data_IF_436264131544
#
_entry.id   IF_436264131544
#
_cell.length_a   1.000
_cell.length_b   1.000
_cell.length_c   1.000
_cell.angle_alpha   90.00
_cell.angle_beta   90.00
_cell.angle_gamma   90.00
#
_symmetry.space_group_name_H-M   'P 1'
#
loop_
_entity.id
_entity.type
_entity.pdbx_description
1 polymer ?
#
# COMPACT_ATOMS: atom_id res chain seq x y z
N UNK A 1 8.93 -8.04 93.77
CA UNK A 1 7.59 -7.66 92.49
C UNK A 1 8.38 -7.88 91.14
N UNK A 2 7.71 -7.90 90.54
CA UNK A 2 7.65 -7.52 88.45
C UNK A 2 8.71 -8.43 88.09
N UNK A 3 8.53 -9.59 87.94
CA UNK A 3 8.42 -10.09 86.53
C UNK A 3 10.00 -10.05 85.64
N UNK A 4 10.25 -10.99 84.78
CA UNK A 4 11.51 -11.01 84.13
C UNK A 4 11.09 -10.47 82.57
N UNK A 5 11.84 -9.93 81.73
CA UNK A 5 11.76 -9.67 80.11
C UNK A 5 12.98 -10.49 79.73
N UNK A 6 11.82 -11.35 78.37
CA UNK A 6 12.87 -12.14 77.56
C UNK A 6 13.01 -11.30 76.30
N UNK A 7 14.06 -11.27 76.12
CA UNK A 7 14.74 -10.58 74.93
C UNK A 7 14.53 -11.34 73.87
N UNK A 8 13.23 -11.23 72.79
CA UNK A 8 13.35 -11.51 71.61
C UNK A 8 14.11 -10.83 70.27
N UNK A 9 14.98 -12.15 69.49
CA UNK A 9 15.81 -11.36 68.45
C UNK A 9 14.51 -11.33 67.73
N UNK A 10 14.35 -9.86 66.76
CA UNK A 10 13.75 -9.43 65.56
C UNK A 10 15.25 -10.11 64.20
N UNK A 11 14.87 -11.15 63.55
CA UNK A 11 15.36 -10.85 62.46
C UNK A 11 14.99 -9.73 60.97
N UNK A 12 15.80 -8.98 60.85
CA UNK A 12 15.49 -8.22 59.55
C UNK A 12 15.67 -9.14 58.13
N UNK A 13 14.14 -9.76 57.90
CA UNK A 13 14.77 -10.76 56.21
C UNK A 13 14.85 -8.80 55.34
N UNK A 14 16.16 -9.13 54.79
CA UNK A 14 15.86 -7.87 53.51
C UNK A 14 15.29 -8.47 52.26
N UNK A 15 13.93 -7.89 52.43
CA UNK A 15 13.46 -8.05 50.81
C UNK A 15 14.25 -7.03 50.05
N UNK A 16 14.69 -7.58 49.01
CA UNK A 16 15.49 -7.26 47.74
C UNK A 16 14.63 -6.90 46.88
N UNK A 17 14.05 -5.26 46.86
CA UNK A 17 13.26 -5.12 45.91
C UNK A 17 13.79 -4.89 44.42
N UNK A 18 13.40 -5.89 43.84
CA UNK A 18 13.46 -6.78 42.40
C UNK A 18 13.15 -5.73 41.59
N UNK A 19 13.29 -4.08 41.24
CA UNK A 19 12.49 -3.22 40.76
C UNK A 19 12.69 -4.05 39.12
N UNK A 20 11.57 -4.73 38.87
CA UNK A 20 11.37 -4.50 37.68
C UNK A 20 11.20 -3.23 37.00
N UNK A 21 12.17 -2.84 36.36
CA UNK A 21 11.84 -1.69 35.40
C UNK A 21 11.16 -2.70 33.87
N UNK A 22 9.43 -2.28 34.03
CA UNK A 22 8.76 -2.19 32.70
C UNK A 22 9.06 -1.39 32.27
N UNK A 23 10.56 -1.41 31.36
CA UNK A 23 10.62 -0.50 30.02
C UNK A 23 9.19 -1.07 29.15
N UNK A 24 8.80 0.38 29.28
CA UNK A 24 7.40 -0.15 28.11
C UNK A 24 7.39 -0.89 26.62
N UNK A 25 7.16 -1.72 26.58
CA UNK A 25 7.43 -2.70 24.92
C UNK A 25 6.71 -2.26 24.26
N UNK A 26 7.48 -0.85 23.60
CA UNK A 26 7.73 -0.63 22.23
C UNK A 26 8.30 -1.47 21.73
N UNK A 27 8.25 -2.99 21.23
CA UNK A 27 8.80 -4.17 21.16
C UNK A 27 9.85 -2.97 19.77
N UNK A 28 11.42 -4.06 19.59
CA UNK A 28 11.95 -3.65 18.84
C UNK A 28 11.35 -3.98 17.39
N UNK A 29 10.03 -4.07 16.89
CA UNK A 29 9.29 -4.37 15.63
C UNK A 29 9.45 -2.92 14.82
N UNK A 30 9.86 -2.19 14.13
CA UNK A 30 10.44 -1.54 13.03
C UNK A 30 9.24 -1.48 11.68
N UNK A 31 8.56 -0.29 11.45
CA UNK A 31 7.87 -0.75 10.05
C UNK A 31 8.69 0.71 9.59
N UNK A 32 9.25 0.25 8.22
CA UNK A 32 10.01 0.70 7.48
C UNK A 32 9.15 1.25 6.34
N UNK A 33 8.85 2.46 5.73
CA UNK A 33 8.02 2.80 4.95
C UNK A 33 8.79 3.67 3.61
N UNK A 34 8.70 3.48 2.59
CA UNK A 34 9.23 3.68 1.01
C UNK A 34 7.92 4.23 0.42
N UNK A 35 7.88 5.71 0.10
CA UNK A 35 7.51 6.58 -0.89
C UNK A 35 6.99 6.28 -2.02
N UNK A 36 6.02 6.75 -3.04
CA UNK A 36 5.68 6.94 -4.28
C UNK A 36 6.65 8.01 -4.86
N UNK A 37 6.92 7.87 -6.23
CA UNK A 37 7.14 9.45 -6.79
C UNK A 37 7.59 10.85 -5.81
N UNK A 38 7.74 11.74 -5.91
CA UNK A 38 8.58 13.07 -5.27
C UNK A 38 8.34 13.04 -4.03
N UNK A 39 8.19 11.38 -3.30
CA UNK A 39 8.11 11.35 -2.02
C UNK A 39 9.22 10.53 -1.56
N UNK A 40 10.59 11.32 -1.33
CA UNK A 40 12.02 10.87 -0.98
C UNK A 40 11.72 10.76 0.57
N UNK A 41 10.62 10.82 0.99
CA UNK A 41 10.84 10.97 2.93
C UNK A 41 9.56 11.07 3.03
N UNK A 42 8.86 10.74 4.64
CA UNK A 42 7.92 10.89 4.80
C UNK A 42 7.90 11.06 6.40
N UNK A 43 7.21 12.18 6.88
CA UNK A 43 6.89 12.75 8.55
C UNK A 43 6.04 11.71 9.09
N UNK A 44 6.54 11.46 10.28
CA UNK A 44 5.73 10.51 11.19
C UNK A 44 4.38 10.72 11.26
N UNK A 45 3.66 11.73 11.64
CA UNK A 45 2.36 12.09 11.33
C UNK A 45 1.74 11.43 9.93
N UNK A 46 2.36 11.24 8.66
CA UNK A 46 1.74 10.81 7.64
C UNK A 46 1.82 8.89 7.38
N UNK A 47 2.98 8.84 8.07
CA UNK A 47 3.30 7.36 8.25
C UNK A 47 2.13 6.68 9.35
N UNK A 48 2.09 7.42 10.45
CA UNK A 48 1.19 6.85 11.15
C UNK A 48 -0.36 6.71 11.43
N UNK A 49 -1.01 6.81 10.04
CA UNK A 49 -1.91 7.05 9.18
C UNK A 49 -1.88 6.08 7.95
N UNK A 50 -0.57 5.80 7.67
CA UNK A 50 -0.73 4.74 6.73
C UNK A 50 -1.80 3.44 7.12
N UNK A 51 -2.47 2.59 6.32
CA UNK A 51 -3.14 1.62 6.55
C UNK A 51 -4.09 1.32 7.70
N UNK A 52 -4.72 3.43 7.84
CA UNK A 52 -5.56 3.10 9.13
C UNK A 52 -5.05 3.04 10.26
N UNK A 53 -3.35 3.42 10.15
CA UNK A 53 -2.98 3.47 11.74
C UNK A 53 -2.28 2.44 12.05
N UNK A 54 -2.54 1.49 11.04
CA UNK A 54 -1.70 -0.51 11.58
C UNK A 54 -0.59 -0.51 12.07
N UNK A 55 0.44 0.90 11.38
CA UNK A 55 1.86 0.85 11.76
C UNK A 55 2.05 1.95 13.61
N UNK A 56 0.95 1.89 14.22
CA UNK A 56 0.82 2.73 15.55
C UNK A 56 1.78 2.16 16.45
N UNK A 57 1.73 1.05 16.40
CA UNK A 57 2.31 0.54 17.47
C UNK A 57 3.57 -0.09 17.32
N UNK A 58 4.61 0.17 15.94
CA UNK A 58 5.98 -0.22 15.60
C UNK A 58 6.91 1.28 15.86
N UNK A 59 7.88 1.13 15.68
CA UNK A 59 8.96 2.43 15.45
C UNK A 59 9.00 2.29 14.06
N UNK A 60 7.91 3.70 13.33
CA UNK A 60 8.12 4.07 12.30
C UNK A 60 9.43 4.59 11.79
N UNK A 61 9.98 4.19 10.26
CA UNK A 61 10.89 4.57 10.06
C UNK A 61 11.05 5.52 8.32
N UNK A 62 11.65 6.23 8.16
CA UNK A 62 10.69 6.67 6.57
C UNK A 62 12.34 6.04 5.76
N UNK A 63 12.24 5.47 4.64
CA UNK A 63 13.28 5.06 4.34
C UNK A 63 13.86 6.16 2.85
N UNK A 64 14.88 6.74 3.13
CA UNK A 64 14.79 7.71 2.39
C UNK A 64 15.01 7.43 0.54
N UNK A 65 14.94 7.78 -0.33
CA UNK A 65 14.77 7.72 -1.64
C UNK A 65 15.10 8.67 -2.58
N UNK A 66 15.58 8.69 -3.49
CA UNK A 66 15.41 10.21 -4.74
C UNK A 66 13.90 10.40 -5.12
N UNK A 67 12.72 9.29 -5.27
CA UNK A 67 11.35 9.50 -5.51
C UNK A 67 11.22 10.07 -6.96
N UNK A 68 13.04 10.08 -7.66
CA UNK A 68 12.28 10.63 -8.73
C UNK A 68 12.24 9.97 -10.41
N UNK A 69 11.81 10.25 -11.03
CA UNK A 69 11.50 9.69 -12.43
C UNK A 69 11.55 10.40 -13.68
N UNK A 70 12.96 11.15 -14.48
CA UNK A 70 13.19 11.46 -15.13
C UNK A 70 12.31 11.03 -16.66
N UNK A 71 11.68 11.58 -17.67
CA UNK A 71 11.60 13.10 -17.56
C UNK A 71 10.62 14.00 -17.13
N UNK A 72 9.80 12.74 -16.47
CA UNK A 72 8.42 12.96 -15.89
C UNK A 72 8.67 14.36 -14.48
N UNK A 73 9.40 13.99 -13.53
CA UNK A 73 9.56 14.43 -11.90
C UNK A 73 10.41 16.29 -13.09
N UNK A 74 11.36 16.08 -13.83
CA UNK A 74 12.22 17.11 -14.07
C UNK A 74 12.94 16.50 -15.20
N UNK A 75 13.65 17.15 -15.93
CA UNK A 75 14.75 16.89 -17.03
C UNK A 75 16.24 16.50 -16.54
N UNK A 76 16.27 17.41 -15.38
CA UNK A 76 17.41 16.73 -14.87
C UNK A 76 17.58 15.99 -13.79
N UNK A 77 16.77 15.04 -13.41
CA UNK A 77 16.77 14.14 -11.93
C UNK A 77 16.89 13.05 -12.81
N UNK A 78 17.42 12.14 -12.02
CA UNK A 78 17.88 10.83 -11.98
C UNK A 78 16.40 9.76 -12.69
N UNK A 79 16.42 8.94 -13.89
CA UNK A 79 15.89 8.07 -14.63
C UNK A 79 14.86 7.38 -13.38
N UNK A 80 14.00 6.89 -13.18
CA UNK A 80 13.31 5.57 -12.35
C UNK A 80 14.25 4.54 -12.18
N UNK A 81 14.76 3.80 -13.27
CA UNK A 81 15.97 3.17 -12.81
C UNK A 81 16.59 3.59 -11.67
N UNK A 82 17.58 4.52 -12.16
CA UNK A 82 18.67 4.90 -10.94
C UNK A 82 18.30 5.53 -9.76
N UNK A 83 16.83 5.90 -10.06
CA UNK A 83 16.26 6.84 -8.79
C UNK A 83 15.96 4.90 -7.85
N UNK A 84 15.53 3.97 -8.38
CA UNK A 84 14.85 2.72 -8.10
C UNK A 84 16.31 1.73 -7.16
N UNK A 85 17.23 2.00 -8.20
CA UNK A 85 18.56 1.61 -7.71
C UNK A 85 19.06 1.67 -5.94
N UNK A 86 19.14 3.02 -6.31
CA UNK A 86 19.55 3.93 -4.92
C UNK A 86 18.41 3.34 -3.67
N UNK A 87 16.85 3.36 -4.50
CA UNK A 87 16.10 3.30 -3.20
C UNK A 87 16.11 1.86 -2.64
N UNK A 88 17.15 1.02 -3.39
CA UNK A 88 17.27 -1.04 -3.33
C UNK A 88 18.07 -0.84 -2.25
N UNK A 89 19.25 0.23 -2.72
CA UNK A 89 20.47 0.22 -1.51
C UNK A 89 20.29 0.80 -0.10
N UNK A 90 19.48 1.63 0.01
CA UNK A 90 19.01 1.96 1.25
C UNK A 90 17.93 1.58 1.79
N UNK A 91 16.87 0.46 0.97
CA UNK A 91 15.94 0.01 1.78
C UNK A 91 16.70 -1.44 2.49
N UNK A 92 17.41 -2.17 1.48
CA UNK A 92 18.68 -3.18 2.21
C UNK A 92 18.90 -2.21 3.59
N UNK A 93 19.63 -1.59 3.21
CA UNK A 93 20.33 -1.45 5.00
C UNK A 93 19.30 -0.99 5.93
N UNK A 94 18.21 -0.13 5.56
CA UNK A 94 17.03 -0.47 7.02
C UNK A 94 16.52 -1.51 7.01
N UNK A 95 16.76 -2.57 6.62
CA UNK A 95 15.82 -4.01 6.69
C UNK A 95 17.15 -4.41 7.31
N UNK A 96 18.32 -4.59 7.41
CA UNK A 96 19.38 -4.79 7.88
C UNK A 96 19.43 -4.04 9.43
N UNK A 97 19.49 -3.10 9.57
CA UNK A 97 19.53 -2.00 10.85
C UNK A 97 18.28 -2.68 11.88
N UNK A 98 17.51 -2.50 11.04
CA UNK A 98 15.78 -3.20 11.69
C UNK A 98 16.14 -4.56 12.31
N UNK A 99 16.61 -5.48 11.23
CA UNK A 99 17.16 -7.08 12.20
C UNK A 99 17.82 -6.91 13.57
N UNK A 100 19.04 -6.16 13.08
CA UNK A 100 19.92 -5.96 14.25
C UNK A 100 19.19 -5.20 15.55
N UNK A 101 18.19 -4.54 15.15
CA UNK A 101 17.26 -4.06 16.48
C UNK A 101 16.18 -5.20 16.74
N UNK A 102 15.93 -6.09 16.60
CA UNK A 102 15.07 -7.15 17.54
C UNK A 102 15.58 -7.67 18.30
N UNK A 103 15.01 -7.71 19.21
CA UNK A 103 14.99 -8.58 20.66
C UNK A 103 15.64 -10.21 20.44
N UNK A 104 16.47 -10.44 20.99
CA UNK A 104 16.68 -12.23 21.08
C UNK A 104 16.90 -12.95 22.53
N UNK A 105 16.66 -13.82 22.67
CA UNK A 105 16.54 -14.50 23.89
C UNK A 105 17.80 -15.16 23.80
N UNK A 106 18.34 -15.61 25.20
CA UNK A 106 19.60 -16.10 25.91
C UNK A 106 20.19 -16.79 25.13
N UNK A 107 19.31 -17.56 23.84
CA UNK A 107 20.04 -18.65 23.34
C UNK A 107 20.34 -18.22 21.45
N UNK A 108 19.46 -16.72 21.87
CA UNK A 108 20.33 -16.08 20.26
C UNK A 108 18.99 -15.96 19.06
N UNK A 109 18.01 -16.71 19.49
CA UNK A 109 16.89 -16.82 18.73
C UNK A 109 15.98 -15.59 18.59
N UNK A 110 15.40 -15.14 17.97
CA UNK A 110 14.22 -13.89 17.91
C UNK A 110 13.09 -13.98 18.88
N UNK A 111 12.99 -13.04 19.59
CA UNK A 111 11.50 -12.81 20.66
C UNK A 111 10.40 -12.83 19.81
N UNK A 112 9.64 -14.32 20.44
CA UNK A 112 8.08 -14.25 19.54
C UNK A 112 7.46 -12.91 19.19
N UNK A 113 7.07 -12.83 18.33
CA UNK A 113 6.27 -11.69 18.17
C UNK A 113 6.77 -10.22 17.31
N UNK A 114 8.19 -10.41 17.56
CA UNK A 114 8.86 -8.82 16.89
C UNK A 114 9.23 -9.45 15.63
N UNK A 115 8.91 -8.22 14.78
CA UNK A 115 9.12 -8.14 13.27
C UNK A 115 9.59 -6.68 12.50
N UNK A 116 10.08 -6.95 11.50
CA UNK A 116 10.31 -5.89 10.74
C UNK A 116 9.26 -5.32 9.32
N UNK A 117 8.17 -4.60 9.27
CA UNK A 117 7.09 -4.56 8.60
C UNK A 117 7.73 -3.46 7.18
N UNK A 118 8.08 -3.85 6.32
CA UNK A 118 8.40 -3.23 4.82
C UNK A 118 7.53 -3.09 4.64
N UNK A 119 6.79 -1.54 4.56
CA UNK A 119 5.59 -0.77 3.23
C UNK A 119 6.36 0.10 2.48
N UNK A 120 6.09 -0.80 0.99
CA UNK A 120 5.83 0.22 -0.01
C UNK A 120 5.16 1.11 -0.87
N UNK A 121 4.96 2.11 -0.69
CA UNK A 121 3.61 2.84 -1.60
C UNK A 121 3.83 3.30 -2.74
N UNK A 122 2.96 2.70 -3.97
CA UNK A 122 3.31 3.39 -5.19
C UNK A 122 4.46 3.10 -5.66
N UNK A 123 5.23 3.88 -6.43
CA UNK A 123 6.72 3.90 -7.04
C UNK A 123 7.53 3.32 -5.91
N UNK A 124 7.49 3.00 -4.76
CA UNK A 124 8.23 2.72 -3.64
C UNK A 124 7.96 1.46 -3.51
N UNK A 125 6.71 0.45 -3.66
CA UNK A 125 6.63 -1.02 -3.87
C UNK A 125 7.26 -1.28 -4.70
N UNK A 126 8.13 -0.90 -6.33
CA UNK A 126 8.73 -0.85 -7.25
C UNK A 126 9.87 -1.59 -6.73
N UNK A 127 10.83 -0.33 -5.68
CA UNK A 127 11.83 -0.81 -4.58
C UNK A 127 11.79 -1.93 -4.42
N UNK A 128 10.65 -2.52 -3.49
CA UNK A 128 10.62 -3.08 -2.45
C UNK A 128 10.22 -4.58 -3.15
N UNK A 129 10.15 -4.48 -4.60
CA UNK A 129 9.66 -5.55 -5.53
C UNK A 129 11.28 -5.72 -5.96
N UNK A 130 12.00 -4.98 -6.00
CA UNK A 130 13.54 -5.06 -6.61
C UNK A 130 14.05 -5.97 -5.25
N UNK A 131 13.93 -5.82 -3.78
CA UNK A 131 14.73 -6.26 -2.97
C UNK A 131 14.17 -7.71 -2.64
N UNK A 132 13.07 -7.95 -3.20
CA UNK A 132 12.02 -9.03 -2.94
C UNK A 132 12.94 -9.87 -3.96
N UNK A 133 13.16 -9.45 -5.38
CA UNK A 133 13.89 -10.62 -6.38
C UNK A 133 14.97 -10.97 -5.89
N UNK A 134 16.34 -9.78 -4.86
CA UNK A 134 17.36 -10.16 -4.37
C UNK A 134 17.26 -11.24 -3.38
N UNK A 135 16.28 -10.98 -2.08
CA UNK A 135 15.89 -12.08 -1.18
C UNK A 135 15.63 -13.10 -1.73
N UNK A 136 14.87 -13.35 -2.55
CA UNK A 136 14.18 -14.81 -3.27
C UNK A 136 15.44 -15.26 -3.95
N UNK A 137 16.44 -15.10 -4.18
CA UNK A 137 17.64 -15.38 -5.01
C UNK A 137 19.02 -15.29 -4.33
N UNK A 138 18.69 -15.02 -2.77
CA UNK A 138 19.95 -14.90 -1.55
C UNK A 138 19.83 -16.44 -0.40
N UNK A 139 21.04 -17.24 -0.29
CA UNK A 139 20.50 -18.26 0.39
C UNK A 139 20.75 -17.97 1.79
N UNK A 140 21.00 -16.77 1.92
CA UNK A 140 21.25 -16.45 3.76
C UNK A 140 20.21 -14.98 3.45
N UNK A 141 19.16 -14.85 3.21
CA UNK A 141 18.14 -13.94 3.37
C UNK A 141 17.05 -14.02 4.67
N UNK A 142 17.15 -13.15 5.23
CA UNK A 142 16.10 -13.32 6.70
C UNK A 142 15.21 -14.52 6.42
N UNK A 143 15.11 -15.54 7.30
CA UNK A 143 13.80 -15.72 7.80
C UNK A 143 12.22 -15.39 7.26
N UNK A 144 11.51 -16.07 6.84
CA UNK A 144 10.21 -15.36 6.57
C UNK A 144 9.30 -14.75 7.59
N UNK A 145 9.81 -15.56 8.53
CA UNK A 145 8.73 -14.87 9.94
C UNK A 145 9.17 -13.64 10.51
N UNK A 146 10.44 -12.90 9.96
CA UNK A 146 11.54 -11.95 10.87
C UNK A 146 11.01 -11.02 10.12
N UNK A 147 10.37 -11.17 8.58
CA UNK A 147 9.90 -9.96 8.09
C UNK A 147 8.18 -9.74 7.25
N UNK A 148 7.51 -8.76 7.16
CA UNK A 148 6.26 -8.94 6.57
C UNK A 148 6.46 -7.49 5.54
N UNK A 149 6.07 -8.20 4.59
CA UNK A 149 5.64 -6.89 3.47
C UNK A 149 4.34 -6.34 2.65
N UNK A 150 4.67 -5.33 2.96
CA UNK A 150 2.89 -4.79 2.35
C UNK A 150 3.11 -3.92 1.32
N UNK A 151 2.42 -4.04 0.48
CA UNK A 151 2.97 -2.79 -0.98
C UNK A 151 1.57 -2.65 -1.36
N UNK A 152 1.28 -0.86 -1.52
CA UNK A 152 0.20 -0.61 -1.43
C UNK A 152 -0.10 0.39 -3.26
N UNK A 153 -0.43 0.39 -3.87
CA UNK A 153 -0.48 0.64 -4.91
C UNK A 153 0.31 -0.09 -5.62
N UNK A 154 0.60 -1.15 -5.91
CA UNK A 154 1.60 -1.38 -6.71
C UNK A 154 1.38 -1.83 -8.23
N UNK A 155 1.82 -1.03 -9.02
CA UNK A 155 1.73 -1.66 -10.67
C UNK A 155 2.05 -2.55 -10.98
N UNK A 156 3.18 -3.36 -10.96
CA UNK A 156 3.52 -4.56 -10.88
C UNK A 156 2.65 -6.05 -10.90
N UNK A 157 2.10 -5.61 -9.84
CA UNK A 157 0.97 -6.93 -10.27
C UNK A 157 -0.26 -7.16 -10.55
N UNK A 158 -0.77 -6.19 -11.89
CA UNK A 158 -1.86 -5.67 -12.86
C UNK A 158 -1.41 -7.02 -13.67
N UNK A 159 -2.54 -7.42 -14.35
CA UNK A 159 -2.56 -8.01 -15.72
C UNK A 159 -1.75 -7.43 -17.00
N UNK A 160 -1.71 -6.38 -16.90
CA UNK A 160 -0.79 -5.80 -18.12
C UNK A 160 0.57 -5.68 -17.41
N UNK A 161 0.97 -6.19 -16.91
CA UNK A 161 2.84 -6.26 -16.15
C UNK A 161 2.61 -7.50 -16.34
N UNK A 162 2.25 -8.53 -17.05
CA UNK A 162 2.30 -10.06 -17.17
C UNK A 162 3.80 -10.69 -18.00
N UNK A 163 4.75 -9.67 -18.36
CA UNK A 163 6.24 -9.80 -18.95
C UNK A 163 7.22 -9.06 -18.50
N UNK A 164 8.34 -8.88 -18.89
CA UNK A 164 9.59 -8.39 -17.91
C UNK A 164 9.54 -7.34 -19.82
N UNK A 165 9.63 -6.09 -19.63
CA UNK A 165 9.72 -5.19 -20.63
C UNK A 165 10.53 -3.97 -20.43
N UNK A 166 11.40 -3.18 -21.43
CA UNK A 166 12.11 -2.16 -20.81
C UNK A 166 11.62 -0.89 -21.21
N UNK A 167 11.37 -0.06 -20.44
CA UNK A 167 10.72 1.32 -20.53
C UNK A 167 11.89 2.14 -20.58
N UNK A 168 12.56 2.69 -21.92
CA UNK A 168 13.59 3.36 -22.30
C UNK A 168 13.21 5.03 -21.91
N UNK A 169 11.94 5.58 -22.07
CA UNK A 169 11.65 6.97 -21.30
C UNK A 169 12.41 7.12 -20.09
N UNK A 170 11.83 6.23 -19.14
CA UNK A 170 12.22 5.72 -17.89
C UNK A 170 13.17 5.03 -17.38
N UNK A 171 13.89 4.29 -18.50
CA UNK A 171 15.43 3.44 -18.25
C UNK A 171 14.96 2.70 -17.33
N UNK A 172 14.05 2.28 -16.87
CA UNK A 172 13.53 1.28 -16.45
C UNK A 172 12.84 -0.31 -16.95
N UNK A 173 13.57 -1.22 -16.26
CA UNK A 173 13.00 -3.06 -16.64
C UNK A 173 11.86 -2.96 -15.85
N UNK A 174 10.32 -2.71 -16.16
CA UNK A 174 9.42 -3.40 -15.51
C UNK A 174 9.25 -5.01 -15.79
N UNK A 175 9.09 -5.17 -14.88
CA UNK A 175 8.71 -7.03 -14.12
C UNK A 175 7.95 -7.44 -13.85
N UNK A 176 6.71 -8.79 -13.49
CA UNK A 176 5.87 -9.24 -12.92
C UNK A 176 6.59 -9.17 -11.26
N UNK A 177 5.76 -9.17 -10.30
CA UNK A 177 5.80 -9.62 -9.17
C UNK A 177 6.73 -11.09 -9.00
N UNK A 178 7.93 -10.68 -7.77
CA UNK A 178 8.61 -12.35 -8.21
C UNK A 178 7.86 -13.13 -7.09
N UNK A 179 7.94 -14.54 -7.58
CA UNK A 179 7.41 -15.35 -6.20
C UNK A 179 8.92 -15.54 -5.64
N UNK A 180 7.93 -14.91 -4.44
CA UNK A 180 9.34 -15.27 -3.18
C UNK A 180 8.67 -16.22 -1.75
N UNK A 181 9.25 -16.83 -1.29
CA UNK A 181 8.89 -17.61 0.07
C UNK A 181 8.07 -16.90 1.10
N UNK A 182 8.34 -15.38 0.91
CA UNK A 182 7.79 -14.45 1.89
C UNK A 182 6.24 -14.51 2.10
N UNK A 183 5.71 -14.06 3.30
CA UNK A 183 4.11 -13.44 3.41
C UNK A 183 3.96 -12.12 3.38
N UNK A 184 3.18 -11.76 2.21
CA UNK A 184 2.91 -10.49 1.59
C UNK A 184 1.49 -9.98 1.61
N UNK A 185 1.43 -8.91 1.74
CA UNK A 185 0.04 -8.12 1.79
C UNK A 185 0.29 -7.16 0.52
N UNK A 186 -1.13 -7.44 -0.12
CA UNK A 186 -1.46 -6.14 -1.75
C UNK A 186 -2.27 -5.56 -0.91
N UNK A 187 -2.02 -4.65 -1.37
CA UNK A 187 -3.34 -3.17 -0.85
C UNK A 187 -3.55 -2.63 -2.47
N UNK A 188 -4.73 -1.91 -2.71
CA UNK A 188 -4.69 -1.58 -4.09
C UNK A 188 -6.83 -0.99 -3.56
N UNK A 189 -6.57 0.24 -4.68
CA UNK A 189 -7.74 1.06 -4.62
C UNK A 189 -8.81 0.65 -5.67
N UNK A 190 -9.96 0.09 -5.50
CA UNK A 190 -11.06 0.16 -6.74
C UNK A 190 -11.03 1.40 -7.70
N UNK A 191 -10.24 0.92 -9.20
CA UNK A 191 -10.00 2.04 -10.27
C UNK A 191 -9.24 2.78 -9.77
N UNK A 192 -8.14 1.96 -8.97
CA UNK A 192 -6.48 3.38 -9.17
C UNK A 192 -6.30 3.51 -10.66
N UNK A 193 -6.17 4.42 -10.70
CA UNK A 193 -5.60 4.59 -12.24
C UNK A 193 -4.33 4.32 -12.39
N UNK A 194 -3.34 3.99 -11.26
CA UNK A 194 -1.70 3.48 -11.29
C UNK A 194 -1.45 2.25 -11.16
N UNK A 195 -2.79 1.61 -10.31
CA UNK A 195 -2.71 -0.05 -9.44
C UNK A 195 -3.93 -0.85 -10.02
N UNK A 196 -5.10 -0.35 -10.32
CA UNK A 196 -6.25 -1.37 -10.80
C UNK A 196 -6.75 -0.32 -12.09
N UNK A 197 -5.95 -0.59 -13.38
CA UNK A 197 -6.13 0.11 -14.22
C UNK A 197 -6.84 -1.36 -14.99
N UNK A 198 -8.01 -0.56 -15.80
CA UNK A 198 -8.95 -2.00 -16.48
C UNK A 198 -7.69 -2.83 -17.69
N UNK A 199 -7.90 -4.20 -16.91
CA UNK A 199 -7.25 -5.43 -18.16
C UNK A 199 -8.22 -5.28 -19.57
N UNK A 200 -9.43 -4.35 -19.90
CA UNK A 200 -9.86 -4.94 -21.05
C UNK A 200 -9.83 -3.41 -21.38
N UNK A 201 -8.68 -2.71 -21.38
CA UNK A 201 -8.10 -1.42 -21.92
C UNK A 201 -9.27 -0.62 -22.58
N UNK A 202 -9.90 -1.45 -23.94
CA UNK A 202 -10.40 -1.01 -25.06
C UNK A 202 -11.62 -0.70 -24.64
N UNK A 203 -12.44 -0.50 -23.45
CA UNK A 203 -13.59 -0.02 -22.13
C UNK A 203 -13.21 1.34 -22.13
N UNK A 204 -13.15 2.16 -23.28
CA UNK A 204 -12.98 3.15 -22.62
C UNK A 204 -13.80 4.31 -21.60
N UNK A 205 -14.57 4.08 -20.88
CA UNK A 205 -15.43 4.52 -20.04
C UNK A 205 -14.73 3.69 -18.92
N UNK A 206 -14.04 2.96 -18.88
CA UNK A 206 -13.31 2.30 -17.97
C UNK A 206 -12.41 3.10 -17.68
N UNK A 207 -11.02 3.35 -18.44
CA UNK A 207 -9.74 3.62 -19.06
C UNK A 207 -10.48 5.53 -18.53
N UNK A 208 -11.25 5.80 -18.85
CA UNK A 208 -11.87 7.52 -18.47
C UNK A 208 -11.91 7.38 -16.92
N UNK A 209 -12.53 6.34 -16.56
CA UNK A 209 -12.52 6.13 -14.77
C UNK A 209 -11.19 5.80 -13.98
N UNK A 210 -10.45 5.33 -14.52
CA UNK A 210 -9.34 4.50 -13.99
C UNK A 210 -8.71 5.97 -13.90
N UNK A 211 -8.57 7.04 -15.01
CA UNK A 211 -7.47 8.46 -14.85
C UNK A 211 -8.00 8.93 -14.23
N UNK A 212 -9.79 9.20 -13.68
CA UNK A 212 -9.97 9.60 -12.67
C UNK A 212 -9.65 9.37 -11.01
N UNK A 213 -9.85 8.22 -11.41
CA UNK A 213 -8.84 7.13 -9.98
C UNK A 213 -7.57 7.70 -9.30
N UNK A 214 -6.47 7.92 -10.22
CA UNK A 214 -5.56 8.31 -10.32
C UNK A 214 -5.29 10.02 -9.27
N UNK A 215 -6.96 10.28 -9.42
CA UNK A 215 -6.89 11.63 -9.07
C UNK A 215 -7.75 11.52 -7.54
N UNK A 216 -8.01 10.79 -7.57
CA UNK A 216 -9.69 10.30 -6.38
C UNK A 216 -9.37 9.16 -5.46
N UNK A 217 -8.64 8.15 -5.76
CA UNK A 217 -8.51 7.18 -5.14
C UNK A 217 -7.29 6.59 -5.12
N UNK A 218 -5.72 6.55 -5.42
CA UNK A 218 -4.71 6.41 -5.62
C UNK A 218 -3.83 6.40 -4.46
N UNK A 219 -3.57 8.20 -4.01
CA UNK A 219 -3.67 8.51 -2.71
C UNK A 219 -4.53 7.97 -1.51
N UNK A 220 -5.45 8.78 -1.45
CA UNK A 220 -6.24 8.29 -0.66
C UNK A 220 -6.67 6.69 -0.01
N UNK A 221 -6.63 6.09 -0.40
CA UNK A 221 -6.62 4.60 -0.18
C UNK A 221 -5.32 3.94 0.28
N UNK A 222 -4.13 4.89 0.70
CA UNK A 222 -3.23 4.29 1.04
C UNK A 222 -3.38 4.71 2.94
N UNK A 223 -4.52 5.54 3.17
CA UNK A 223 -4.97 5.57 4.18
C UNK A 223 -6.06 4.83 4.55
N UNK A 224 -6.58 3.82 4.21
CA UNK A 224 -7.82 2.76 4.21
C UNK A 224 -7.30 1.69 5.72
N UNK A 225 -8.49 1.93 6.28
CA UNK A 225 -8.32 0.76 7.32
C UNK A 225 -8.61 -0.60 6.75
N UNK A 226 -8.03 -1.46 6.81
CA UNK A 226 -7.68 -2.82 6.46
C UNK A 226 -8.95 -3.89 7.00
N UNK A 227 -9.35 -3.17 7.86
CA UNK A 227 -10.59 -3.97 9.04
C UNK A 227 -11.71 -3.89 8.11
N UNK A 228 -11.93 -2.40 7.60
CA UNK A 228 -13.16 -2.06 6.87
C UNK A 228 -13.61 -2.89 5.40
N UNK A 229 -12.03 -3.67 5.15
CA UNK A 229 -12.10 -4.06 3.64
C UNK A 229 -13.18 -5.51 3.68
N UNK A 230 -14.77 -5.32 2.98
CA UNK A 230 -15.03 -6.44 2.85
C UNK A 230 -14.65 -7.60 2.61
N UNK A 231 -15.18 -8.53 2.90
CA UNK A 231 -14.65 -10.31 3.26
C UNK A 231 -14.64 -10.73 1.44
N UNK A 232 -15.58 -10.28 0.82
CA UNK A 232 -15.47 -10.99 -0.93
C UNK A 232 -14.36 -10.13 -1.64
N UNK A 233 -14.16 -8.78 -1.21
CA UNK A 233 -12.65 -7.94 -1.92
C UNK A 233 -11.37 -8.72 -0.96
N UNK A 234 -11.61 -9.53 -0.44
CA UNK A 234 -9.84 -9.91 -0.26
C UNK A 234 -10.07 -11.17 -0.97
N UNK A 235 -8.59 -11.66 -1.14
CA UNK A 235 -8.17 -13.03 -1.95
C UNK A 235 -7.02 -13.17 -1.16
N UNK A 236 -7.17 -14.57 -0.66
CA UNK A 236 -5.44 -15.02 -0.47
C UNK A 236 -5.58 -15.93 -1.49
N UNK A 237 -4.25 -16.05 -2.08
CA UNK A 237 -3.16 -16.70 -3.31
C UNK A 237 -1.74 -17.30 -2.60
N UNK A 238 -1.26 -18.09 -3.32
CA UNK A 238 -0.02 -19.16 -2.76
C UNK A 238 0.91 -19.21 -3.81
N UNK A 239 2.09 -18.52 -3.90
CA UNK A 239 2.70 -19.10 -5.05
C UNK A 239 3.76 -20.25 -5.17
N UNK A 240 4.51 -20.75 -6.12
CA UNK A 240 5.19 -21.83 -6.04
C UNK A 240 6.46 -22.04 -5.11
N UNK A 241 6.82 -20.63 -4.22
CA UNK A 241 7.90 -20.47 -3.52
C UNK A 241 7.06 -21.43 -2.27
N UNK A 242 6.00 -20.92 -1.98
CA UNK A 242 5.26 -20.80 -0.62
C UNK A 242 4.95 -20.01 0.22
N UNK A 243 5.26 -19.06 -0.25
CA UNK A 243 4.68 -17.44 -0.01
C UNK A 243 3.37 -17.04 -0.05
N UNK A 244 2.52 -16.92 0.72
CA UNK A 244 1.39 -16.23 0.61
C UNK A 244 0.86 -14.56 0.45
N UNK A 245 -0.07 -14.45 -0.64
CA UNK A 245 -0.06 -12.86 -0.93
C UNK A 245 -1.75 -12.97 -0.59
N UNK A 246 -1.50 -12.46 0.20
CA UNK A 246 -3.49 -11.66 0.60
C UNK A 246 -3.42 -10.34 0.05
N UNK A 247 -4.11 -10.55 -0.82
CA UNK A 247 -4.80 -9.27 -1.45
C UNK A 247 -6.15 -8.44 -0.82
N UNK A 248 -5.99 -6.92 -0.74
CA UNK A 248 -7.18 -6.52 0.02
C UNK A 248 -7.73 -5.27 -1.28
N UNK A 249 -8.81 -5.55 -1.69
CA UNK A 249 -9.43 -4.39 -3.09
C UNK A 249 -10.49 -3.25 -2.13
N UNK A 250 -9.67 -1.99 -2.12
CA UNK A 250 -10.53 -0.83 -1.15
C UNK A 250 -11.39 -0.49 -1.84
N UNK A 251 -12.72 -0.78 -1.60
CA UNK A 251 -14.12 -0.28 -2.54
C UNK A 251 -14.27 0.97 -2.24
N UNK A 252 -14.32 1.55 -3.62
CA UNK A 252 -14.50 2.97 -3.87
C UNK A 252 -15.75 3.49 -3.93
N UNK A 253 -16.41 4.39 -2.79
CA UNK A 253 -17.32 4.41 -1.90
C UNK A 253 -18.18 5.35 -2.99
N UNK A 254 -17.54 5.74 -4.63
CA UNK A 254 -17.96 7.06 -5.38
C UNK A 254 -17.48 6.55 -7.00
N UNK A 255 -17.71 5.93 -8.26
CA UNK A 255 -16.80 6.44 -8.97
C UNK A 255 -16.26 7.56 -9.39
N UNK A 256 -14.94 7.46 -9.49
CA UNK A 256 -13.93 8.40 -9.61
C UNK A 256 -14.27 9.31 -11.16
N UNK A 257 -15.28 8.81 -12.22
CA UNK A 257 -15.83 9.63 -13.01
C UNK A 257 -17.12 10.58 -12.70
N UNK A 258 -17.61 10.24 -11.27
CA UNK A 258 -18.73 10.68 -11.20
C UNK A 258 -18.18 11.80 -9.99
N UNK A 259 -17.15 11.19 -9.41
CA UNK A 259 -16.40 12.64 -8.67
C UNK A 259 -16.00 13.59 -9.27
N UNK A 260 -15.32 13.20 -10.62
CA UNK A 260 -14.95 14.27 -11.79
C UNK A 260 -16.22 15.31 -12.71
N UNK A 261 -16.97 14.21 -12.26
CA UNK A 261 -18.36 14.65 -13.48
C UNK A 261 -19.60 14.49 -12.37
N UNK A 262 -19.64 14.91 -10.90
CA UNK A 262 -21.34 14.99 -10.29
C UNK A 262 -22.56 15.11 -11.17
N UNK A 263 -22.71 15.60 -12.31
CA UNK A 263 -23.83 15.80 -13.34
C UNK A 263 -24.05 14.29 -13.66
N UNK A 264 -23.05 12.99 -13.38
CA UNK A 264 -23.35 11.75 -13.72
C UNK A 264 -23.99 10.77 -12.21
N UNK A 265 -24.00 11.52 -11.27
CA UNK A 265 -24.89 10.93 -10.12
C UNK A 265 -25.60 10.00 -10.42
N UNK A 266 -27.30 10.34 -11.40
CA UNK A 266 -28.11 9.78 -11.55
C UNK A 266 -27.85 8.25 -12.45
N UNK A 267 -26.94 8.47 -12.88
CA UNK A 267 -25.94 7.14 -13.55
C UNK A 267 -24.90 6.08 -12.71
N UNK A 268 -24.70 6.61 -11.80
CA UNK A 268 -23.73 5.96 -11.19
C UNK A 268 -23.71 4.08 -11.36
N UNK A 269 -24.88 3.70 -11.20
CA UNK A 269 -24.86 2.47 -10.78
C UNK A 269 -24.91 1.57 -12.24
N UNK A 270 -25.30 2.66 -13.60
CA UNK A 270 -25.37 2.10 -14.93
C UNK A 270 -24.18 2.26 -15.62
N UNK A 271 -23.08 3.47 -15.01
CA UNK A 271 -22.41 3.48 -15.43
C UNK A 271 -20.97 2.11 -14.92
N UNK A 272 -21.65 2.13 -13.68
CA UNK A 272 -20.30 1.13 -12.95
C UNK A 272 -20.63 -0.63 -13.59
N UNK A 273 -21.56 -0.91 -14.13
CA UNK A 273 -22.38 -2.03 -14.84
C UNK A 273 -21.65 -2.18 -16.14
N UNK A 274 -21.25 -0.87 -16.37
CA UNK A 274 -20.01 -0.67 -17.54
C UNK A 274 -18.63 -0.72 -18.09
N UNK A 275 -18.42 -0.15 -16.49
CA UNK A 275 -16.95 -0.32 -16.09
C UNK A 275 -16.75 -1.41 -15.95
N UNK A 276 -17.16 -2.11 -14.85
CA UNK A 276 -16.67 -3.24 -14.26
C UNK A 276 -16.78 -4.49 -15.15
N UNK A 277 -17.19 -4.26 -16.47
CA UNK A 277 -17.09 -5.45 -17.61
C UNK A 277 -15.42 -5.15 -18.19
N UNK A 278 -15.05 -4.44 -18.03
CA UNK A 278 -13.27 -3.82 -18.07
C UNK A 278 -12.72 -4.41 -16.93
N UNK A 279 -12.78 -5.47 -15.86
CA UNK A 279 -11.86 -5.69 -15.21
C UNK A 279 -12.75 -7.25 -15.00
N UNK A 280 -11.70 -7.83 -15.58
CA UNK A 280 -12.05 -9.86 -15.19
C UNK A 280 -12.13 -10.40 -14.04
N UNK A 281 -11.69 -9.57 -12.67
CA UNK A 281 -11.93 -9.99 -11.33
C UNK A 281 -13.50 -9.87 -11.26
N UNK A 282 -14.64 -9.14 -11.69
CA UNK A 282 -15.81 -8.95 -11.59
C UNK A 282 -16.37 -10.17 -12.91
N UNK A 283 -15.25 -10.88 -13.79
CA UNK A 283 -16.07 -11.74 -14.61
C UNK A 283 -17.00 -12.96 -13.57
N UNK A 284 -18.16 -13.47 -14.13
CA UNK A 284 -18.44 -14.59 -13.25
C UNK A 284 -17.77 -16.02 -13.23
N UNK A 285 -16.88 -15.81 -11.94
CA UNK A 285 -15.78 -17.04 -11.77
C UNK A 285 -17.23 -18.49 -11.96
N UNK A 286 -16.80 -19.42 -12.93
CA UNK A 286 -17.34 -20.69 -12.74
C UNK A 286 -16.47 -21.29 -11.38
N UNK A 287 -17.57 -22.04 -10.95
CA UNK A 287 -17.37 -22.10 -9.31
C UNK A 287 -16.42 -23.30 -9.28
N UNK A 288 -15.19 -22.87 -9.03
CA UNK A 288 -14.16 -22.89 -8.34
C UNK A 288 -14.18 -22.24 -6.93
N UNK A 289 -14.14 -23.48 -5.98
CA UNK A 289 -14.14 -23.16 -4.67
C UNK A 289 -12.61 -22.09 -3.63
N UNK A 290 -13.09 -21.01 -3.62
CA UNK A 290 -11.91 -20.13 -3.11
C UNK A 290 -11.82 -20.77 -1.62
N UNK A 291 -10.77 -20.68 -1.06
CA UNK A 291 -10.98 -21.20 0.70
C UNK A 291 -11.03 -19.98 0.79
N UNK A 292 -12.10 -19.45 1.99
CA UNK A 292 -11.73 -17.69 2.73
C UNK A 292 -10.97 -18.49 3.68
N UNK A 293 -9.78 -18.40 3.75
CA UNK A 293 -8.62 -17.84 5.11
C UNK A 293 -8.76 -16.96 5.54
N UNK A 294 -9.36 -16.80 6.74
CA UNK A 294 -9.70 -15.44 7.22
C UNK A 294 -7.88 -14.62 7.26
N UNK A 295 -8.07 -13.57 6.93
CA UNK A 295 -7.11 -12.83 6.82
C UNK A 295 -6.47 -13.06 8.17
N UNK A 296 -5.01 -12.53 8.10
CA UNK A 296 -4.25 -12.40 9.12
C UNK A 296 -4.46 -11.36 9.77
N UNK A 297 -4.88 -10.77 11.13
CA UNK A 297 -4.48 -10.02 11.92
C UNK A 297 -3.43 -9.01 11.78
N UNK A 298 -3.59 -7.75 11.55
CA UNK A 298 -2.30 -6.94 11.96
C UNK A 298 -2.83 -6.88 13.28
N UNK A 299 -2.06 -7.67 14.38
CA UNK A 299 -1.94 -8.37 15.84
C UNK A 299 -1.19 -6.81 16.55
N UNK A 300 -1.78 -6.24 16.94
CA UNK A 300 -1.16 -5.48 18.58
C UNK A 300 -0.96 -6.06 19.45
N UNK A 301 -0.08 -6.32 20.26
CA UNK A 301 -0.29 -7.72 21.63
C UNK A 301 -1.13 -7.72 22.30
N UNK A 302 -1.14 -9.01 22.10
CA UNK A 302 -2.72 -9.52 22.77
C UNK A 302 -2.72 -9.44 24.45
N UNK A 303 -3.42 -8.60 25.25
CA UNK A 303 -3.32 -8.71 26.50
C UNK A 303 -4.18 -10.05 26.84
N UNK A 304 -3.15 -11.10 27.81
CA UNK A 304 -3.76 -12.31 28.44
C UNK A 304 -4.96 -11.93 28.93
N UNK A 305 -6.10 -12.24 28.14
CA UNK A 305 -7.46 -12.28 28.93
C UNK A 305 -7.62 -13.22 30.30
N UNK A 306 -7.75 -12.38 31.35
CA UNK A 306 -7.83 -13.44 33.14
C UNK A 306 -9.23 -14.56 32.64
N UNK A 307 -8.72 -15.86 33.04
CA UNK A 307 -9.42 -16.73 33.46
C UNK A 307 -10.76 -16.88 34.49
N UNK A 308 -11.77 -16.38 34.41
CA UNK A 308 -12.94 -16.19 34.99
C UNK A 308 -13.40 -17.42 35.25
N UNK A 309 -13.43 -17.85 36.30
CA UNK A 309 -14.22 -19.25 37.19
C UNK A 309 -15.33 -19.23 37.67
N UNK A 310 -16.27 -19.00 36.55
CA UNK A 310 -17.53 -18.62 37.39
C UNK A 310 -18.29 -20.59 37.94
N UNK A 311 -18.45 -19.90 39.41
CA UNK A 311 -19.18 -20.33 40.25
C UNK A 311 -20.15 -20.48 41.05
N UNK A 312 -21.07 -20.87 41.02
CA UNK A 312 -22.48 -20.46 41.16
C UNK A 312 -23.32 -20.08 42.63
N UNK A 313 -24.05 -19.08 42.51
CA UNK A 313 -24.88 -18.71 43.95
C UNK A 313 -24.96 -18.62 45.29
N UNK A 314 -25.57 -17.15 45.21
CA UNK A 314 -27.01 -17.48 46.11
C UNK A 314 -27.41 -16.10 46.19
N UNK A 315 -29.19 -16.26 46.82
CA UNK A 315 -29.76 -14.64 47.21
C UNK A 315 -29.46 -14.11 48.42
N UNK A 316 -29.52 -12.87 48.60
CA UNK A 316 -30.83 -12.61 48.66
C UNK A 316 -31.32 -11.01 49.04
N UNK A 317 -31.79 -9.86 48.36
CA UNK A 317 -32.71 -8.40 48.56
C UNK A 317 -32.08 -7.53 49.98
N UNK A 318 -31.51 -6.62 49.21
CA UNK A 318 -32.72 -5.24 49.51
C UNK A 318 -32.51 -3.64 49.28
N UNK A 319 -33.26 -3.28 49.28
CA UNK A 319 -34.18 -1.51 49.03
C UNK A 319 -32.85 -0.42 48.75
N UNK A 320 -33.70 0.43 47.97
CA UNK A 320 -33.01 1.78 47.81
C UNK A 320 -33.63 2.66 48.50
N UNK A 321 -34.11 4.00 48.56
CA UNK A 321 -32.96 4.81 48.36
C UNK A 321 -33.18 6.07 49.49
N UNK A 322 -32.51 6.93 49.81
CA UNK A 322 -32.71 8.32 49.68
C UNK A 322 -31.58 9.51 49.57
N UNK A 323 -32.58 10.55 48.90
CA UNK A 323 -31.41 11.84 48.42
C UNK A 323 -31.61 13.17 49.06
N UNK A 324 -31.35 14.51 48.82
CA UNK A 324 -31.10 15.56 48.63
C UNK A 324 -29.65 16.27 49.74
N UNK A 325 -29.09 17.24 50.18
CA UNK A 325 -29.67 18.50 49.04
C UNK A 325 -28.25 19.10 48.71
N UNK A 326 -28.82 20.08 47.69
CA UNK A 326 -27.12 20.87 48.10
C UNK A 326 -27.49 22.33 48.52
N UNK A 327 -25.78 22.72 48.32
CA UNK A 327 -26.03 24.53 49.07
C UNK A 327 -24.50 25.14 47.96
N UNK A 328 -24.77 26.29 47.76
CA UNK A 328 -23.40 27.23 46.96
C UNK A 328 -23.27 28.30 48.09
N UNK A 329 -21.98 28.67 48.11
CA UNK A 329 -21.06 29.94 48.04
C UNK A 329 -19.96 29.75 48.32
N UNK A 330 -19.29 30.50 47.44
CA UNK A 330 -19.11 31.93 46.70
C UNK A 330 -17.77 32.06 48.17
N UNK A 331 -16.93 32.67 47.45
CA UNK A 331 -15.94 33.48 47.87
C UNK A 331 -14.62 33.59 46.96
N UNK A 332 -14.34 35.52 46.51
CA UNK A 332 -13.44 35.62 46.06
C UNK A 332 -13.06 36.44 46.49
N UNK A 333 -11.79 36.71 45.47
CA UNK A 333 -10.80 38.07 45.26
C UNK A 333 -9.61 37.81 44.56
N UNK A 334 -9.37 38.07 43.51
CA UNK A 334 -8.49 38.90 42.86
C UNK A 334 -7.63 39.76 43.53
N UNK A 335 -6.21 39.75 42.50
CA UNK A 335 -5.68 41.11 42.29
C UNK A 335 -5.16 41.35 40.57
N UNK A 336 -5.44 42.09 40.19
CA UNK A 336 -4.93 42.49 39.07
C UNK A 336 -3.59 42.35 38.39
N UNK A 337 -3.25 42.46 36.96
CA UNK A 337 -3.87 43.16 36.12
C UNK A 337 -3.63 43.53 34.96
N UNK A 338 -4.02 44.15 33.89
CA UNK A 338 -3.09 45.40 32.56
C UNK A 338 -2.51 44.19 31.59
N UNK A 339 -2.21 44.44 30.70
CA UNK A 339 -3.62 45.11 29.84
C UNK A 339 -3.36 44.50 27.90
N UNK A 340 -4.61 44.08 27.48
CA UNK A 340 -5.02 45.04 26.74
C UNK A 340 -4.65 45.69 24.89
N UNK A 341 -4.75 44.89 24.26
CA UNK A 341 -5.36 45.56 23.41
C UNK A 341 -6.49 44.64 22.12
N UNK A 342 -7.45 44.82 21.93
CA UNK A 342 -8.13 44.15 21.17
C UNK A 342 -9.28 44.85 20.06
N UNK A 343 -8.89 44.10 18.76
CA UNK A 343 -9.69 44.27 17.33
C UNK A 343 -10.16 43.47 16.65
N UNK A 344 -11.59 43.17 16.92
CA UNK A 344 -11.84 42.23 15.93
C UNK A 344 -12.24 42.07 14.32
N UNK A 345 -11.76 41.00 13.74
CA UNK A 345 -12.04 41.79 12.21
C UNK A 345 -11.92 39.88 11.55
N UNK A 346 -13.07 39.34 11.28
CA UNK A 346 -13.43 37.75 10.66
C UNK A 346 -13.16 38.29 8.92
N UNK A 347 -12.32 37.80 8.32
CA UNK A 347 -12.27 37.38 6.64
C UNK A 347 -11.80 36.50 6.44
N UNK A 348 -12.62 35.95 5.10
CA UNK A 348 -11.40 34.65 4.59
C UNK A 348 -10.01 35.19 3.82
N UNK A 349 -9.50 33.93 3.91
CA UNK A 349 -8.22 34.40 2.87
C UNK A 349 -7.58 32.83 3.06
N UNK A 350 -8.25 31.82 2.38
CA UNK A 350 -7.60 30.52 1.67
C UNK A 350 -7.32 30.53 0.92
N UNK A 351 -5.77 31.23 0.72
CA UNK A 351 -5.37 31.70 -1.09
C UNK A 351 -5.30 30.02 -1.72
N UNK A 352 -6.06 29.81 -2.47
CA UNK A 352 -6.44 28.72 -3.53
C UNK A 352 -5.29 28.75 -4.40
N UNK A 353 -4.47 27.32 -3.86
CA UNK A 353 -3.57 27.31 -4.84
C UNK A 353 -3.68 26.21 -5.98
N UNK A 354 -4.43 26.84 -7.23
CA UNK A 354 -5.00 26.36 -8.41
C UNK A 354 -3.42 26.52 -9.39
N UNK A 355 -2.46 25.76 -8.99
CA UNK A 355 -1.66 25.75 -10.20
C UNK A 355 -1.61 23.97 -10.76
N UNK A 356 -1.67 23.75 -12.39
CA UNK A 356 -0.98 23.09 -12.76
C UNK A 356 -1.00 21.47 -12.65
N UNK A 357 -1.99 20.82 -11.99
CA UNK A 357 -1.94 19.31 -12.25
C UNK A 357 -1.22 18.82 -13.84
N UNK A 358 0.23 18.33 -14.13
CA UNK A 358 0.50 17.93 -15.23
C UNK A 358 -0.47 16.81 -15.78
N UNK A 359 -0.74 16.88 -16.78
CA UNK A 359 -1.75 15.80 -17.70
C UNK A 359 -0.74 14.33 -18.34
N UNK A 360 0.83 14.90 -18.15
CA UNK A 360 1.91 13.75 -18.60
C UNK A 360 1.39 12.31 -18.06
N UNK A 361 1.09 12.25 -16.70
CA UNK A 361 0.69 10.86 -16.37
C UNK A 361 -0.49 9.96 -16.77
N UNK A 362 -1.48 10.96 -17.87
CA UNK A 362 -2.05 9.94 -18.53
C UNK A 362 -1.99 9.67 -19.92
N UNK A 363 -0.45 10.20 -20.20
CA UNK A 363 -0.11 9.38 -21.45
C UNK A 363 0.70 8.59 -21.33
N UNK A 364 1.73 8.13 -20.31
CA UNK A 364 2.69 7.39 -19.89
C UNK A 364 1.98 6.07 -19.50
N UNK A 365 0.67 5.94 -19.61
CA UNK A 365 -0.09 4.49 -18.84
C UNK A 365 -0.74 3.90 -20.64
N UNK A 366 -0.79 5.17 -21.49
CA UNK A 366 -1.16 4.77 -22.78
C UNK A 366 0.05 4.31 -23.59
N UNK A 367 1.13 4.50 -23.34
CA UNK A 367 2.24 4.33 -24.37
C UNK A 367 2.63 3.53 -23.84
N UNK A 368 3.01 2.86 -22.90
CA UNK A 368 3.42 1.36 -21.63
C UNK A 368 2.25 0.35 -22.74
N UNK A 369 1.17 0.35 -22.85
CA UNK A 369 0.21 -0.04 -24.02
C UNK A 369 0.44 -0.44 -25.49
N UNK A 370 1.03 1.09 -25.79
CA UNK A 370 1.17 1.49 -27.28
C UNK A 370 2.28 0.75 -28.08
N UNK A 371 3.14 0.65 -27.28
CA UNK A 371 4.33 -0.56 -27.28
C UNK A 371 3.92 -2.11 -27.73
N UNK A 372 2.79 -2.51 -27.93
CA UNK A 372 2.42 -3.67 -28.44
C UNK A 372 2.12 -4.15 -29.81
N UNK A 373 2.43 -3.27 -30.36
CA UNK A 373 2.09 -3.35 -32.15
C UNK A 373 3.11 -2.59 -32.59
N UNK A 374 4.47 -3.71 -32.91
CA UNK A 374 5.36 -3.61 -34.19
C UNK A 374 6.12 -4.86 -33.78
N UNK A 375 6.49 -5.73 -34.53
CA UNK A 375 7.43 -6.90 -34.83
C UNK A 375 6.24 -8.10 -35.18
N UNK A 376 6.36 -8.10 -36.39
CA UNK A 376 7.02 -9.62 -37.33
C UNK A 376 5.69 -9.74 -38.52
N UNK A 377 6.27 -10.00 -39.66
CA UNK A 377 5.56 -9.88 -41.03
C UNK A 377 5.91 -11.64 -41.79
N UNK A 378 5.42 -11.69 -42.67
CA UNK A 378 4.98 -12.98 -43.29
C UNK A 378 5.66 -14.53 -43.00
N UNK A 379 4.98 -15.60 -43.24
CA UNK A 379 4.85 -15.67 -45.07
C UNK A 379 4.08 -17.48 -44.68
N UNK A 380 2.85 -17.41 -45.74
CA UNK A 380 2.83 -19.05 -46.42
C UNK A 380 1.88 -19.07 -47.33
N UNK A 381 1.42 -20.16 -47.90
CA UNK A 381 1.09 -19.73 -49.43
C UNK A 381 -0.21 -20.92 -49.72
N UNK A 382 -0.49 -20.71 -50.98
CA UNK A 382 -1.62 -21.99 -51.69
C UNK A 382 -2.98 -22.14 -51.58
N UNK A 383 -3.98 -22.24 -51.90
CA UNK A 383 -4.07 -22.48 -53.85
C UNK A 383 -5.07 -21.72 -55.02
N UNK A 384 -5.37 -21.57 -55.91
CA UNK A 384 -6.48 -21.26 -56.66
C UNK A 384 -7.49 -22.61 -56.91
N UNK A 385 -8.16 -21.98 -58.02
CA UNK A 385 -9.23 -21.21 -58.31
C UNK A 385 -10.10 -20.87 -58.41
N UNK A 386 -10.68 -19.82 -59.20
CA UNK A 386 -12.00 -20.17 -60.79
C UNK A 386 -12.32 -18.73 -61.16
N UNK A 387 -12.35 -18.57 -62.49
CA UNK A 387 -13.19 -17.95 -63.90
C UNK A 387 -13.60 -16.27 -63.51
N UNK A 388 -13.82 -15.92 -64.99
CA UNK A 388 -14.48 -14.72 -65.37
C UNK A 388 -14.31 -13.14 -65.04
N UNK A 389 -14.72 -11.88 -65.50
CA UNK A 389 -14.74 -11.67 -67.30
C UNK A 389 -14.96 -9.80 -67.00
N UNK A 390 -14.69 -9.28 -68.93
CA UNK A 390 -14.35 -9.73 -69.71
C UNK A 390 -13.37 -8.05 -70.39
N UNK A 391 -12.25 -7.91 -71.14
CA UNK A 391 -12.34 -7.03 -71.78
C UNK A 391 -11.79 -6.01 -71.06
N UNK A 392 -10.57 -4.49 -71.57
CA UNK A 392 -10.31 -4.40 -72.73
C UNK A 392 -8.94 -3.38 -72.60
N UNK A 393 -8.02 -4.10 -73.73
CA UNK A 393 -7.46 -3.47 -74.50
C UNK A 393 -6.44 -2.10 -74.39
N UNK A 394 -5.87 -1.73 -75.22
CA UNK A 394 -4.71 -0.62 -75.99
C UNK A 394 -3.60 -0.09 -74.89
N UNK A 395 -2.57 0.31 -75.32
CA UNK A 395 -1.62 0.21 -76.51
C UNK A 395 -0.18 1.21 -76.29
N UNK A 396 0.49 0.64 -76.76
CA UNK A 396 2.38 1.47 -76.84
C UNK A 396 2.83 1.51 -75.83
N UNK A 397 4.15 1.59 -75.40
CA UNK A 397 4.80 1.37 -75.77
C UNK A 397 6.32 2.83 -75.26
N UNK A 398 7.54 2.33 -75.90
CA UNK A 398 8.69 3.55 -75.50
C UNK A 398 8.76 3.55 -74.04
N UNK A 399 10.25 3.53 -73.08
CA UNK A 399 11.47 3.22 -73.77
C UNK A 399 12.67 3.36 -72.74
N UNK A 400 13.83 2.56 -73.30
CA UNK A 400 15.00 2.58 -73.02
C UNK A 400 15.54 3.91 -72.13
N UNK A 401 16.73 3.71 -71.07
CA UNK A 401 17.86 3.29 -71.48
C UNK A 401 18.66 2.94 -70.19
N UNK A 402 19.43 2.04 -70.12
CA UNK A 402 20.97 1.96 -69.25
C UNK A 402 20.87 1.96 -68.04
N UNK A 403 21.60 1.59 -66.95
CA UNK A 403 22.98 0.84 -66.81
C UNK A 403 24.02 1.98 -66.93
N UNK A 404 25.41 2.48 -65.76
CA UNK A 404 25.34 1.16 -64.90
C UNK A 404 26.24 2.12 -64.16
N UNK A 405 26.61 1.93 -62.80
CA UNK A 405 27.89 0.61 -61.91
C UNK A 405 28.79 1.25 -61.92
N UNK A 406 29.87 0.94 -61.23
CA UNK A 406 31.01 1.26 -61.46
C UNK A 406 31.75 2.68 -60.27
N UNK A 407 32.49 2.54 -59.04
CA UNK A 407 33.30 3.97 -58.62
C UNK A 407 32.74 4.58 -57.46
#
# INVERSE_FOLDING_TARGET
MRKAGIACGTAFASALLAATTATSAWGSSSALVIGGIATSSMHDVVMSQVLGGSLKDQQRVSVNWPAEAAPYTGRGDLTLGASINIGVDNLNAEIDAALDRLGKDANGNYVDGEKVTVVGMSAGSLVVNEVLRQLAADAEAPDKNQITFVLVADSSRQKLINQTRYNKSFDYTYRPAPETEYDIIVVTGEYDGMADFPDRWWNGLAVMNAIAGGIYVHVPMMFADLSKVPAENISVDVNSKGGTTTNYLVPTAKLPLVQLFPSLAKREAELKAKIDKAYSRNDVRATALRTFVAAPAVDGPAVPAAADTSAQAREDSAAEPVAEAAAEESVRDDVTGSRDDDVTGAGDDVTVIEDEIDTAAVEEAADATSGSVDADQDDEDSTKPETSSVSSSDDSDSGSSDASDSE
#
